data_IF_313437126461
#
_entry.id   IF_313437126461
#
_cell.length_a   1.000
_cell.length_b   1.000
_cell.length_c   1.000
_cell.angle_alpha   90.00
_cell.angle_beta   90.00
_cell.angle_gamma   90.00
#
_symmetry.space_group_name_H-M   'P 1'
#
loop_
_entity.id
_entity.type
_entity.pdbx_description
1 polymer ?
#
# COMPACT_ATOMS: atom_id res chain seq x y z
N UNK A 1 2.18 -26.81 -47.73
CA UNK A 1 0.95 -26.23 -47.54
C UNK A 1 -0.10 -27.52 -47.91
N UNK A 2 -0.75 -26.96 -46.06
CA UNK A 2 -0.35 -26.72 -45.15
C UNK A 2 -1.41 -27.43 -44.21
N UNK A 3 -0.78 -28.57 -42.93
CA UNK A 3 -1.92 -29.36 -42.05
C UNK A 3 -1.76 -28.39 -40.92
N UNK A 4 -2.48 -27.88 -41.07
CA UNK A 4 -2.64 -27.11 -39.66
C UNK A 4 -3.77 -25.64 -40.16
N UNK A 5 -5.25 -26.78 -39.78
CA UNK A 5 -6.58 -26.22 -39.08
C UNK A 5 -7.63 -26.81 -38.79
N UNK A 6 -7.57 -26.68 -37.37
CA UNK A 6 -9.02 -27.06 -36.86
C UNK A 6 -8.77 -28.29 -36.00
N UNK A 7 -7.87 -28.39 -34.72
CA UNK A 7 -9.21 -29.74 -34.11
C UNK A 7 -8.97 -29.00 -32.32
N UNK A 8 -10.14 -27.99 -31.62
CA UNK A 8 -10.09 -27.55 -30.54
C UNK A 8 -9.46 -28.86 -29.43
N UNK A 9 -8.78 -28.75 -28.86
CA UNK A 9 -9.31 -28.84 -27.28
C UNK A 9 -8.97 -28.22 -25.81
N UNK A 10 -10.03 -27.61 -25.24
CA UNK A 10 -10.23 -27.04 -23.99
C UNK A 10 -9.58 -27.69 -23.03
N UNK A 11 -9.30 -27.03 -22.05
CA UNK A 11 -8.53 -27.22 -20.81
C UNK A 11 -7.24 -26.97 -20.31
N UNK A 12 -6.42 -25.50 -19.53
CA UNK A 12 -6.74 -26.31 -17.99
C UNK A 12 -6.94 -25.22 -17.15
N UNK A 13 -7.67 -23.93 -16.64
CA UNK A 13 -7.31 -23.09 -15.16
C UNK A 13 -6.01 -23.47 -14.76
N UNK A 14 -5.20 -22.64 -14.81
CA UNK A 14 -3.50 -23.02 -13.86
C UNK A 14 -2.99 -21.69 -14.36
N UNK A 15 -2.81 -20.94 -13.38
CA UNK A 15 -1.30 -19.97 -13.30
C UNK A 15 -1.21 -18.95 -13.94
N UNK A 16 -2.46 -17.57 -13.67
CA UNK A 16 -1.40 -16.17 -14.34
C UNK A 16 -0.36 -16.59 -13.88
N UNK A 17 0.66 -16.85 -14.08
CA UNK A 17 2.01 -15.87 -14.11
C UNK A 17 1.61 -14.36 -14.24
N UNK A 18 2.59 -13.87 -12.92
CA UNK A 18 2.55 -12.15 -12.72
C UNK A 18 2.83 -12.18 -14.54
N UNK A 19 2.54 -11.25 -15.17
CA UNK A 19 3.22 -10.92 -16.62
C UNK A 19 4.09 -10.06 -16.26
N UNK A 20 5.11 -10.33 -16.60
CA UNK A 20 6.87 -9.42 -16.30
C UNK A 20 7.44 -9.28 -17.46
N UNK A 21 6.46 -8.16 -18.21
CA UNK A 21 6.85 -7.50 -19.92
C UNK A 21 8.33 -7.60 -19.87
N UNK A 22 9.46 -7.09 -18.92
CA UNK A 22 10.40 -6.62 -18.60
C UNK A 22 11.55 -7.40 -18.05
N UNK A 23 11.61 -8.45 -17.63
CA UNK A 23 12.16 -9.65 -16.86
C UNK A 23 13.55 -9.49 -16.94
N UNK A 24 13.58 -9.55 -18.68
CA UNK A 24 14.98 -9.58 -19.52
C UNK A 24 15.26 -8.65 -20.08
N UNK A 25 14.54 -6.91 -19.79
CA UNK A 25 15.21 -5.92 -19.87
C UNK A 25 16.29 -5.35 -19.21
N UNK A 26 17.57 -4.47 -19.87
CA UNK A 26 18.56 -3.99 -19.26
C UNK A 26 17.80 -2.72 -18.30
N UNK A 27 18.82 -2.80 -17.31
CA UNK A 27 18.30 -1.18 -16.11
C UNK A 27 18.49 -0.06 -17.10
N UNK A 28 19.55 0.16 -18.40
CA UNK A 28 19.40 0.72 -19.09
C UNK A 28 18.13 1.12 -19.76
N UNK A 29 17.82 0.12 -20.33
CA UNK A 29 16.18 -0.19 -21.17
C UNK A 29 14.93 -0.03 -20.58
N UNK A 30 14.98 -0.21 -18.80
CA UNK A 30 13.96 0.12 -18.28
C UNK A 30 14.03 1.87 -18.00
N UNK A 31 15.48 2.11 -17.81
CA UNK A 31 15.65 3.80 -17.38
C UNK A 31 15.16 4.66 -18.77
N UNK A 32 15.35 4.17 -19.71
CA UNK A 32 15.09 4.78 -21.14
C UNK A 32 13.50 4.79 -21.41
N UNK A 33 13.05 3.51 -21.47
CA UNK A 33 11.64 3.26 -21.30
C UNK A 33 10.77 4.69 -20.10
N UNK A 34 11.02 4.01 -18.96
CA UNK A 34 10.79 5.34 -18.11
C UNK A 34 10.98 6.78 -18.59
N UNK A 35 12.07 7.26 -18.97
CA UNK A 35 12.24 8.28 -19.77
C UNK A 35 11.39 9.16 -20.65
N UNK A 36 11.51 8.04 -21.88
CA UNK A 36 10.69 8.13 -23.07
C UNK A 36 8.99 8.11 -22.88
N UNK A 37 8.39 7.87 -21.93
CA UNK A 37 7.13 7.68 -21.36
C UNK A 37 6.54 8.35 -19.73
N UNK A 38 7.81 9.47 -19.28
CA UNK A 38 7.74 10.32 -18.44
C UNK A 38 6.17 10.38 -17.80
N UNK A 39 5.47 10.45 -18.68
CA UNK A 39 3.70 10.92 -18.30
C UNK A 39 2.62 9.95 -18.38
N UNK A 40 3.04 8.60 -18.81
CA UNK A 40 2.17 7.48 -18.83
C UNK A 40 2.44 6.42 -17.19
N UNK A 41 1.19 6.67 -16.78
CA UNK A 41 1.39 6.16 -15.16
C UNK A 41 1.21 4.97 -15.40
N UNK A 42 0.75 4.48 -17.11
CA UNK A 42 0.85 2.51 -16.80
C UNK A 42 2.01 2.05 -16.99
N UNK A 43 2.81 2.52 -17.70
CA UNK A 43 4.14 2.32 -18.27
C UNK A 43 4.77 2.69 -16.67
N UNK A 44 4.88 3.60 -16.44
CA UNK A 44 5.89 3.87 -14.85
C UNK A 44 5.39 2.77 -13.79
N UNK A 45 4.12 2.60 -13.73
CA UNK A 45 3.79 1.55 -12.67
C UNK A 45 4.33 0.06 -13.18
N UNK A 46 4.44 -0.39 -14.46
CA UNK A 46 5.27 -1.32 -15.22
C UNK A 46 6.54 -1.87 -15.11
N UNK A 47 7.40 0.03 -14.97
CA UNK A 47 8.83 -0.38 -15.19
C UNK A 47 8.85 -0.29 -13.36
N UNK A 48 8.10 0.33 -12.62
CA UNK A 48 8.32 -0.19 -11.14
C UNK A 48 7.75 -1.31 -10.89
N UNK A 49 7.03 -2.09 -11.12
CA UNK A 49 6.72 -3.75 -10.59
C UNK A 49 8.09 -4.01 -10.93
N UNK A 50 8.74 -3.62 -12.31
CA UNK A 50 9.81 -4.61 -12.79
C UNK A 50 11.13 -4.07 -11.70
N UNK A 51 11.34 -3.15 -11.66
CA UNK A 51 12.49 -2.70 -10.42
C UNK A 51 12.29 -3.26 -9.03
N UNK A 52 11.35 -3.46 -8.88
CA UNK A 52 10.96 -3.75 -7.49
C UNK A 52 11.57 -5.57 -7.18
N UNK A 53 11.78 -6.16 -7.93
CA UNK A 53 12.81 -7.30 -8.34
C UNK A 53 14.27 -7.41 -8.72
N UNK A 54 14.46 -5.99 -8.01
CA UNK A 54 16.19 -5.82 -8.53
C UNK A 54 16.40 -4.58 -7.23
N UNK A 55 17.79 -5.47 -6.67
CA UNK A 55 18.40 -5.06 -5.39
C UNK A 55 19.30 -4.08 -5.56
N UNK A 56 19.81 -4.01 -6.84
CA UNK A 56 21.18 -2.82 -7.23
C UNK A 56 20.69 -1.35 -6.79
N UNK A 57 21.72 -0.56 -6.18
CA UNK A 57 21.86 1.04 -6.07
C UNK A 57 20.95 1.38 -7.56
N UNK A 58 21.76 1.41 -8.15
CA UNK A 58 21.11 1.96 -9.29
C UNK A 58 19.40 1.71 -9.98
N UNK A 59 19.37 0.72 -9.38
CA UNK A 59 17.41 0.57 -9.58
C UNK A 59 16.78 0.99 -8.39
N UNK A 60 17.27 1.09 -7.42
CA UNK A 60 16.83 1.55 -6.31
C UNK A 60 16.53 2.98 -6.52
N UNK A 61 17.79 3.57 -6.66
CA UNK A 61 17.28 5.15 -7.13
C UNK A 61 16.27 5.25 -8.31
N UNK A 62 16.83 4.40 -9.33
CA UNK A 62 15.96 4.49 -10.41
C UNK A 62 14.01 4.75 -10.29
N UNK A 63 13.99 3.74 -9.42
CA UNK A 63 12.58 3.89 -8.92
C UNK A 63 12.27 4.46 -7.99
N UNK A 64 13.04 5.18 -7.32
CA UNK A 64 12.84 6.26 -6.13
C UNK A 64 12.54 7.53 -6.79
N UNK A 65 13.01 7.84 -8.27
CA UNK A 65 12.41 8.79 -9.46
C UNK A 65 11.81 8.71 -10.41
N UNK A 66 11.15 7.27 -10.53
CA UNK A 66 9.95 7.26 -11.20
C UNK A 66 8.48 7.35 -10.54
N UNK A 67 8.66 6.55 -9.05
CA UNK A 67 7.89 6.82 -7.97
C UNK A 67 7.07 8.13 -7.42
N UNK A 68 8.47 9.30 -7.17
CA UNK A 68 8.35 10.53 -7.16
C UNK A 68 7.65 11.09 -8.55
N UNK A 69 7.42 10.76 -9.79
CA UNK A 69 6.89 10.72 -10.73
C UNK A 69 5.30 10.55 -10.99
N UNK A 70 5.10 8.96 -10.51
CA UNK A 70 3.88 8.99 -10.10
C UNK A 70 3.18 9.24 -9.24
N UNK A 71 3.72 10.10 -8.23
CA UNK A 71 3.22 10.71 -7.06
C UNK A 71 2.71 11.86 -7.74
N UNK A 72 3.52 12.92 -8.30
CA UNK A 72 3.36 14.15 -9.04
C UNK A 72 2.13 13.64 -9.97
N UNK A 73 1.85 12.93 -10.49
CA UNK A 73 1.06 12.59 -11.77
C UNK A 73 -0.18 12.25 -11.17
N UNK A 74 -0.53 11.85 -9.99
CA UNK A 74 -1.39 11.48 -9.20
C UNK A 74 -1.73 12.35 -7.62
N UNK A 75 -0.99 13.52 -7.46
CA UNK A 75 -1.22 14.12 -6.68
C UNK A 75 -2.85 14.61 -6.36
N UNK A 76 -3.59 14.58 -7.74
CA UNK A 76 -5.02 14.92 -8.01
C UNK A 76 -6.38 13.76 -7.59
N UNK A 77 -5.59 12.79 -7.75
CA UNK A 77 -6.19 11.44 -7.04
C UNK A 77 -6.97 11.40 -5.56
N UNK A 78 -7.99 11.62 -5.53
CA UNK A 78 -8.60 11.32 -3.80
C UNK A 78 -8.67 10.28 -3.66
N UNK A 79 -7.71 10.05 -2.88
CA UNK A 79 -7.72 8.35 -1.80
C UNK A 79 -9.18 8.29 -1.69
N UNK A 80 -9.58 6.93 -1.93
CA UNK A 80 -11.22 6.71 -1.91
C UNK A 80 -10.84 5.27 -1.18
N UNK A 81 -11.29 5.68 0.13
CA UNK A 81 -11.19 4.59 1.04
C UNK A 81 -12.67 3.56 0.55
N UNK A 82 -12.42 2.07 1.00
CA UNK A 82 -13.44 1.50 0.98
C UNK A 82 -14.66 2.05 2.43
N UNK A 83 -15.59 2.58 1.96
CA UNK A 83 -16.64 3.21 2.44
C UNK A 83 -16.99 2.36 3.38
N UNK A 84 -16.65 2.41 5.31
CA UNK A 84 -17.57 1.76 6.20
C UNK A 84 -18.82 2.12 6.58
N UNK A 85 -19.23 2.44 5.17
CA UNK A 85 -20.74 2.81 5.53
C UNK A 85 -21.53 1.35 5.09
N UNK A 86 -21.66 0.69 5.02
CA UNK A 86 -22.56 -0.81 4.52
C UNK A 86 -23.82 -0.39 4.97
N UNK A 87 -24.84 0.22 3.91
CA UNK A 87 -26.06 -0.14 4.11
C UNK A 87 -25.95 -2.00 4.64
N UNK A 88 -27.17 -2.07 5.22
CA UNK A 88 -27.34 -3.79 5.66
C UNK A 88 -28.01 -4.61 4.46
N UNK A 89 -26.79 -4.72 3.33
CA UNK A 89 -27.15 -5.63 2.26
C UNK A 89 -27.55 -6.86 2.65
N UNK A 90 -28.61 -7.68 2.15
CA UNK A 90 -28.57 -9.41 2.01
C UNK A 90 -28.05 -9.65 1.26
N UNK A 91 -26.87 -9.14 0.52
CA UNK A 91 -26.36 -9.95 -0.07
C UNK A 91 -24.98 -10.70 0.15
N UNK A 92 -24.61 -12.11 0.10
CA UNK A 92 -23.56 -12.68 0.94
C UNK A 92 -22.25 -11.85 -0.24
N UNK A 93 -21.36 -10.79 0.69
CA UNK A 93 -20.46 -10.45 -0.04
C UNK A 93 -19.07 -11.44 -0.06
N UNK A 94 -18.42 -11.90 -1.03
CA UNK A 94 -17.79 -13.29 -1.17
C UNK A 94 -16.98 -12.80 -0.45
N UNK A 95 -16.14 -14.00 0.77
CA UNK A 95 -15.18 -13.51 1.10
C UNK A 95 -13.55 -13.26 1.29
N UNK A 96 -13.37 -13.30 -0.44
CA UNK A 96 -12.60 -12.60 -0.97
C UNK A 96 -11.60 -11.58 -1.37
N UNK A 97 -12.86 -10.23 -1.52
CA UNK A 97 -12.63 -9.10 -1.90
C UNK A 97 -12.19 -7.92 -1.06
N UNK A 98 -12.35 -7.93 0.53
CA UNK A 98 -11.71 -6.96 1.06
C UNK A 98 -11.06 -8.18 2.29
N UNK A 99 -10.07 -7.55 3.05
CA UNK A 99 -9.62 -8.37 3.96
C UNK A 99 -10.56 -7.98 5.02
N UNK A 100 -10.89 -9.19 5.91
CA UNK A 100 -12.02 -8.94 7.17
C UNK A 100 -11.16 -8.51 8.33
N UNK A 101 -9.88 -8.58 8.24
CA UNK A 101 -8.57 -7.69 8.98
C UNK A 101 -7.78 -6.74 8.06
N UNK A 102 -7.70 -5.66 8.43
CA UNK A 102 -6.92 -4.35 8.02
C UNK A 102 -5.46 -4.55 8.38
N UNK A 103 -4.60 -4.31 7.38
CA UNK A 103 -3.56 -4.45 7.40
C UNK A 103 -2.54 -4.22 8.58
N UNK A 104 -2.67 -3.36 9.44
CA UNK A 104 -2.04 -2.85 10.44
C UNK A 104 -2.70 -4.16 11.48
N UNK A 105 -3.80 -4.42 11.57
CA UNK A 105 -3.78 -5.58 12.84
C UNK A 105 -3.67 -6.96 11.91
N UNK A 106 -3.54 -7.40 10.68
CA UNK A 106 -2.42 -8.48 9.92
C UNK A 106 -1.94 -8.86 10.74
N UNK A 107 -0.61 -7.49 10.81
CA UNK A 107 0.76 -7.36 11.20
C UNK A 107 0.56 -6.79 12.60
N UNK A 108 0.03 -7.46 13.40
CA UNK A 108 -0.14 -7.38 14.79
C UNK A 108 -0.51 -6.23 15.07
N UNK A 109 -0.47 -4.90 14.77
CA UNK A 109 -0.39 -3.40 15.56
C UNK A 109 -1.99 -4.12 16.50
N UNK A 110 -1.46 -3.67 17.53
CA UNK A 110 -2.81 -3.26 18.50
C UNK A 110 -2.83 -2.52 19.57
N UNK A 111 -3.43 -1.72 19.62
CA UNK A 111 -3.46 -0.67 21.38
C UNK A 111 -4.36 -1.40 22.01
N UNK A 112 -5.11 -0.24 23.42
CA UNK A 112 -5.75 -0.22 24.61
C UNK A 112 -4.89 -1.50 25.47
N UNK A 113 -5.75 -1.55 26.60
CA UNK A 113 -5.52 -2.75 27.41
C UNK A 113 -4.73 -3.75 27.43
N UNK A 114 -5.35 -4.35 26.60
CA UNK A 114 -4.66 -5.78 26.26
C UNK A 114 -3.75 -5.75 24.91
N UNK A 115 -3.59 -4.47 24.38
CA UNK A 115 -2.72 -3.93 23.07
C UNK A 115 -1.08 -4.12 23.50
N UNK A 116 -0.08 -4.10 22.35
CA UNK A 116 1.12 -4.25 22.69
C UNK A 116 1.97 -3.30 23.67
N UNK A 117 2.93 -3.05 24.06
CA UNK A 117 3.74 -2.05 24.42
C UNK A 117 4.45 -0.76 23.78
N UNK A 118 4.54 0.36 23.85
CA UNK A 118 4.65 1.34 22.89
C UNK A 118 5.65 1.26 22.19
N UNK A 119 7.41 0.16 22.39
CA UNK A 119 7.92 -0.32 21.54
C UNK A 119 7.43 -1.21 20.96
N UNK A 120 6.70 -2.10 21.06
CA UNK A 120 6.39 -2.76 20.03
C UNK A 120 5.58 -2.22 19.05
N UNK A 121 4.16 -1.55 19.40
CA UNK A 121 3.80 -1.14 18.71
C UNK A 121 4.60 0.02 17.45
N UNK A 122 5.05 0.72 17.66
CA UNK A 122 6.25 1.87 16.72
C UNK A 122 6.90 1.14 16.54
N UNK A 123 7.76 -0.40 16.73
CA UNK A 123 8.38 -1.36 15.98
C UNK A 123 7.40 -1.51 14.87
N UNK A 124 5.94 -2.15 14.92
CA UNK A 124 5.37 -2.55 13.89
C UNK A 124 4.73 -1.54 13.16
N UNK A 125 5.15 -0.15 13.33
CA UNK A 125 4.41 0.76 12.46
C UNK A 125 6.10 1.07 11.41
N UNK A 126 7.03 1.08 12.00
CA UNK A 126 8.35 1.36 11.57
C UNK A 126 8.09 -0.12 10.28
N UNK A 127 8.05 -0.89 10.89
CA UNK A 127 8.27 -2.06 9.99
C UNK A 127 7.38 -2.12 8.78
N UNK A 128 6.16 -1.56 9.15
CA UNK A 128 4.78 -1.22 8.34
C UNK A 128 5.59 -0.42 7.24
N UNK A 129 5.70 0.81 7.67
CA UNK A 129 6.54 1.79 6.79
C UNK A 129 7.59 1.69 5.64
N UNK A 130 9.00 0.98 6.50
CA UNK A 130 9.84 0.77 6.17
C UNK A 130 10.16 -0.84 5.31
N UNK A 131 9.10 -1.75 5.32
CA UNK A 131 9.22 -3.12 4.61
C UNK A 131 8.34 -2.80 3.42
N UNK A 132 8.61 -4.22 2.30
CA UNK A 132 8.04 -4.89 2.07
C UNK A 132 7.13 -5.54 2.46
N UNK A 133 5.44 -5.52 2.63
CA UNK A 133 4.40 -5.61 2.90
C UNK A 133 4.15 -7.31 2.11
N UNK A 134 3.54 -8.36 2.48
CA UNK A 134 3.41 -9.41 2.21
C UNK A 134 2.68 -9.43 1.29
N UNK A 135 2.68 -9.90 0.06
CA UNK A 135 1.75 -10.21 -1.39
C UNK A 135 0.77 -11.16 -1.28
N UNK A 136 -0.01 -11.49 0.13
CA UNK A 136 -1.25 -12.15 0.54
C UNK A 136 -2.06 -11.73 0.21
N UNK A 137 -2.52 -10.73 -0.18
CA UNK A 137 -3.51 -10.09 -0.05
C UNK A 137 -3.57 -9.01 -1.95
N UNK A 138 -4.59 -8.96 -2.17
CA UNK A 138 -4.93 -8.39 -3.64
C UNK A 138 -4.40 -7.09 -4.39
N UNK A 139 -3.98 -7.64 -5.47
CA UNK A 139 -2.69 -6.25 -5.91
C UNK A 139 -3.59 -5.00 -5.79
N UNK A 140 -4.98 -5.12 -6.13
CA UNK A 140 -5.37 -3.92 -5.36
C UNK A 140 -5.54 -2.93 -4.39
N UNK A 141 -5.67 -3.70 -3.72
CA UNK A 141 -5.27 -3.60 -1.86
C UNK A 141 -3.94 -3.07 -1.38
N UNK A 142 -2.83 -3.60 -2.32
CA UNK A 142 -1.62 -3.64 -2.13
C UNK A 142 -1.26 -2.22 -2.57
N UNK A 143 -2.03 -1.36 -3.74
CA UNK A 143 -1.78 -0.49 -4.47
C UNK A 143 -1.89 0.48 -3.38
N UNK A 144 -2.76 0.50 -2.87
CA UNK A 144 -3.40 1.37 -1.28
C UNK A 144 -2.41 2.23 -0.43
N UNK A 145 -1.39 0.85 -0.10
CA UNK A 145 -0.11 0.93 0.92
C UNK A 145 1.14 1.35 0.03
N UNK A 146 1.16 0.93 -1.46
CA UNK A 146 2.51 2.17 -2.15
C UNK A 146 3.78 1.18 -1.47
N UNK A 147 4.43 1.50 -2.30
CA UNK A 147 6.04 1.01 -1.84
C UNK A 147 6.81 1.58 -0.54
N UNK A 148 7.55 1.03 -0.15
CA UNK A 148 8.28 1.01 1.39
C UNK A 148 9.08 2.62 1.71
N UNK A 149 8.96 3.22 2.65
CA UNK A 149 9.65 4.26 2.93
C UNK A 149 8.51 5.48 2.12
N UNK A 150 7.60 5.04 1.38
CA UNK A 150 7.08 6.31 0.17
C UNK A 150 5.98 7.64 1.15
N UNK A 151 5.82 8.31 0.55
CA UNK A 151 4.56 9.57 1.18
C UNK A 151 3.78 8.49 1.52
N UNK A 152 2.87 7.96 0.27
CA UNK A 152 1.94 7.51 0.61
C UNK A 152 1.85 6.42 1.28
N UNK A 153 2.37 5.44 1.84
CA UNK A 153 2.98 4.35 2.66
C UNK A 153 2.81 5.36 4.01
N UNK A 154 2.93 6.42 3.87
CA UNK A 154 3.19 7.38 5.79
C UNK A 154 1.73 7.68 5.54
N UNK A 155 1.35 8.51 4.58
CA UNK A 155 0.07 8.63 4.84
C UNK A 155 -0.88 7.59 4.96
N UNK A 156 -1.13 6.54 4.26
CA UNK A 156 -1.94 5.62 4.33
C UNK A 156 -1.96 5.22 5.93
N UNK A 157 -1.16 5.16 6.46
CA UNK A 157 -0.22 4.75 8.31
C UNK A 157 -1.42 5.76 8.88
N UNK A 158 -1.17 7.23 8.57
CA UNK A 158 -1.39 7.77 9.31
C UNK A 158 -3.15 8.22 9.43
N UNK A 159 -3.54 8.29 8.15
CA UNK A 159 -5.08 8.24 7.99
C UNK A 159 -5.91 6.79 8.54
N UNK A 160 -5.26 5.52 8.49
CA UNK A 160 -6.01 4.60 9.31
C UNK A 160 -6.01 4.93 10.37
N UNK A 161 -4.67 5.27 11.70
CA UNK A 161 -4.54 5.37 12.84
C UNK A 161 -5.56 6.85 13.22
N UNK A 162 -5.60 7.90 12.42
CA UNK A 162 -6.69 8.83 12.76
C UNK A 162 -7.80 8.46 12.37
N UNK A 163 -8.56 7.57 11.70
CA UNK A 163 -9.95 7.14 11.51
C UNK A 163 -9.87 6.08 12.41
N UNK A 164 -9.25 5.62 13.44
CA UNK A 164 -9.00 4.39 14.59
C UNK A 164 -9.59 5.57 15.37
N UNK A 165 -9.01 6.26 16.09
CA UNK A 165 -9.07 7.59 16.98
C UNK A 165 -10.35 7.78 16.80
N UNK A 166 -10.36 8.78 15.74
CA UNK A 166 -12.16 9.34 15.81
C UNK A 166 -13.05 8.42 15.91
N UNK A 167 -13.39 7.23 15.43
CA UNK A 167 -14.15 6.04 15.37
C UNK A 167 -14.48 6.01 17.01
N UNK A 168 -13.35 5.93 18.01
CA UNK A 168 -13.19 5.45 18.84
C UNK A 168 -13.91 6.55 20.07
N UNK A 169 -13.10 7.85 19.69
CA UNK A 169 -14.02 9.08 20.12
C UNK A 169 -15.40 9.18 19.95
N UNK A 170 -15.59 8.73 18.85
CA UNK A 170 -17.25 8.81 18.68
C UNK A 170 -18.29 7.33 19.48
N UNK A 171 -17.96 6.60 19.91
CA UNK A 171 -18.05 5.51 20.44
C UNK A 171 -18.32 5.61 21.70
N UNK A 172 -17.71 6.44 22.70
CA UNK A 172 -17.76 7.07 23.90
C UNK A 172 -17.56 6.55 24.84
N UNK A 173 -17.39 5.01 24.45
CA UNK A 173 -17.08 3.53 26.02
C UNK A 173 -15.83 3.93 26.56
N UNK A 174 -15.28 4.05 27.63
CA UNK A 174 -14.68 3.91 28.58
C UNK A 174 -13.93 3.20 28.27
N UNK A 175 -13.74 1.75 28.13
CA UNK A 175 -12.42 1.17 27.56
C UNK A 175 -12.01 1.29 26.79
N UNK A 176 -11.77 2.51 25.60
CA UNK A 176 -11.74 2.71 24.63
C UNK A 176 -10.64 3.80 24.86
N UNK A 177 -10.55 4.12 25.81
CA UNK A 177 -10.00 5.45 26.24
C UNK A 177 -8.19 5.61 25.98
N UNK A 178 -7.85 4.14 26.43
CA UNK A 178 -6.26 4.02 26.37
C UNK A 178 -6.19 3.75 25.22
N UNK A 179 -6.67 3.27 24.41
CA UNK A 179 -6.74 2.67 22.80
C UNK A 179 -6.85 4.41 21.79
N UNK A 180 -7.37 5.33 22.62
CA UNK A 180 -7.40 6.78 21.61
C UNK A 180 -5.72 7.48 22.18
N UNK A 181 -5.71 7.43 23.46
CA UNK A 181 -4.39 7.81 23.76
C UNK A 181 -2.84 6.66 23.20
N UNK A 182 -3.51 5.65 22.85
CA UNK A 182 -2.06 4.85 21.84
C UNK A 182 -1.95 5.43 20.76
N UNK A 183 -2.86 5.26 20.24
CA UNK A 183 -2.66 6.04 18.42
C UNK A 183 -2.22 7.21 18.48
N UNK A 184 -3.12 7.76 19.29
CA UNK A 184 -2.49 9.47 19.05
C UNK A 184 -1.02 9.77 19.32
N UNK A 185 -0.43 8.81 20.54
CA UNK A 185 0.78 9.18 20.69
C UNK A 185 1.51 8.07 19.79
N UNK A 186 1.32 7.01 18.81
CA UNK A 186 1.44 6.61 17.49
C UNK A 186 1.60 7.68 16.45
N UNK A 187 0.58 8.27 16.78
CA UNK A 187 0.59 9.05 14.79
C UNK A 187 1.67 10.76 15.39
N UNK A 188 1.40 11.00 16.81
CA UNK A 188 2.51 11.99 16.69
C UNK A 188 4.00 11.69 16.73
N UNK A 189 4.19 9.86 16.77
CA UNK A 189 5.35 9.56 16.64
C UNK A 189 5.62 9.41 15.01
N UNK A 190 4.85 8.72 14.42
CA UNK A 190 4.73 8.72 12.80
C UNK A 190 5.22 10.25 12.14
N UNK A 191 4.27 11.23 12.88
CA UNK A 191 4.32 12.52 12.39
C UNK A 191 6.05 12.71 12.35
N UNK A 192 6.63 12.54 13.89
CA UNK A 192 8.07 13.26 14.12
C UNK A 192 9.06 11.98 13.37
N UNK A 193 9.17 11.40 13.43
CA UNK A 193 9.78 10.08 12.48
C UNK A 193 9.97 10.28 10.81
N UNK A 194 8.91 10.45 10.49
CA UNK A 194 9.18 10.33 8.75
C UNK A 194 8.28 11.48 8.41
N UNK A 195 7.87 12.39 8.64
CA UNK A 195 6.71 13.43 8.10
C UNK A 195 7.82 14.83 8.24
N UNK A 196 8.14 15.14 9.56
CA UNK A 196 8.46 16.36 9.69
C UNK A 196 9.82 16.61 9.70
N UNK A 197 10.39 17.34 8.80
CA UNK A 197 11.13 17.68 7.85
C UNK A 197 11.43 16.60 6.92
N UNK A 198 10.83 15.72 6.23
CA UNK A 198 10.61 15.36 5.63
C UNK A 198 10.38 16.13 3.96
N UNK A 199 10.41 15.62 2.57
CA UNK A 199 9.94 16.25 1.67
C UNK A 199 8.80 15.75 1.23
N UNK A 200 7.70 15.11 1.99
CA UNK A 200 6.24 15.11 1.77
C UNK A 200 5.38 16.14 2.31
N UNK A 201 4.30 16.45 1.12
CA UNK A 201 3.80 17.30 1.07
C UNK A 201 1.73 17.22 1.70
N UNK A 202 1.95 16.31 1.64
CA UNK A 202 0.34 15.79 2.23
C UNK A 202 0.09 16.46 3.52
N UNK A 203 -1.30 16.70 3.84
CA UNK A 203 -1.61 17.03 4.87
C UNK A 203 -1.32 16.41 5.94
N UNK A 204 -1.05 16.57 7.18
CA UNK A 204 -1.36 15.60 8.39
C UNK A 204 -2.55 15.42 9.17
N UNK A 205 -3.40 14.05 9.38
CA UNK A 205 -4.26 14.01 9.60
C UNK A 205 -4.88 14.56 11.22
N UNK A 206 -5.84 14.77 11.30
CA UNK A 206 -6.72 14.89 12.72
C UNK A 206 -7.51 14.31 13.55
N UNK A 207 -7.30 13.85 14.57
CA UNK A 207 -8.03 12.66 15.39
C UNK A 207 -9.35 13.38 16.31
#
# INVERSE_FOLDING_TARGET
MDKQSQQKITLTIGAKALDRPHMNSWRTDLEKLARTNWHDLVVLKSVMGELDHRDSNKAIRLRETIEERIEELTIDQPFRWPTTDGEPGNNPISPFDAPEIGMLKLLGYTVGRNGLSRSGRRKILDDIYRMRLPIRVSNEYMDEWSVPNGGRRLQKIAESIAAFTRNAKRDRRQDKLLAIEHWEADLAYMKKSFYDGSRWSFEWPTT
#
